data_IF_998856240859
#
_entry.id   IF_998856240859
#
_cell.length_a   1.000
_cell.length_b   1.000
_cell.length_c   1.000
_cell.angle_alpha   90.00
_cell.angle_beta   90.00
_cell.angle_gamma   90.00
#
_symmetry.space_group_name_H-M   'P 1'
#
loop_
_entity.id
_entity.type
_entity.pdbx_description
1 polymer ?
#
# COMPACT_ATOMS: atom_id res chain seq x y z
N UNK A 1 17.54 29.12 49.19
CA UNK A 1 16.63 27.97 48.61
C UNK A 1 17.16 28.45 47.02
N UNK A 2 17.87 27.95 46.69
CA UNK A 2 17.86 28.30 44.89
C UNK A 2 17.10 26.83 44.32
N UNK A 3 15.91 27.32 43.71
CA UNK A 3 15.47 26.45 42.73
C UNK A 3 15.92 26.11 41.32
N UNK A 4 16.47 24.86 41.32
CA UNK A 4 16.72 24.57 40.02
C UNK A 4 16.36 24.07 39.10
N UNK A 5 15.57 24.89 37.91
CA UNK A 5 14.93 23.81 36.87
C UNK A 5 15.38 23.30 35.87
N UNK A 6 15.06 22.81 35.70
CA UNK A 6 15.57 21.33 35.06
C UNK A 6 14.65 21.67 33.49
N UNK A 7 15.27 22.12 32.84
CA UNK A 7 14.78 22.56 31.34
C UNK A 7 15.04 21.35 30.46
N UNK A 8 13.93 20.57 30.25
CA UNK A 8 13.73 19.22 29.43
C UNK A 8 13.72 19.71 27.93
N UNK A 9 14.94 19.48 27.21
CA UNK A 9 14.87 19.86 25.74
C UNK A 9 14.31 18.05 25.05
N UNK A 10 13.08 18.74 24.48
CA UNK A 10 12.16 17.91 24.41
C UNK A 10 12.98 17.95 22.60
N UNK A 11 13.96 17.27 22.04
CA UNK A 11 14.44 17.11 20.58
C UNK A 11 13.23 16.54 19.96
N UNK A 12 12.60 17.49 19.08
CA UNK A 12 11.79 16.96 18.00
C UNK A 12 12.92 16.42 16.96
N UNK A 13 12.86 15.00 16.81
CA UNK A 13 13.42 14.27 16.05
C UNK A 13 12.70 14.98 14.14
N UNK A 14 13.63 15.73 13.61
CA UNK A 14 12.86 15.90 12.05
C UNK A 14 12.75 14.95 11.61
N UNK A 15 11.73 14.75 11.48
CA UNK A 15 11.40 12.90 10.50
C UNK A 15 11.95 13.25 9.07
N UNK A 16 13.35 12.18 9.10
CA UNK A 16 13.86 12.47 7.98
C UNK A 16 12.99 11.73 6.61
N UNK A 17 13.39 12.80 5.75
CA UNK A 17 12.59 11.91 4.35
C UNK A 17 12.82 11.04 3.68
N UNK A 18 11.60 10.66 3.09
CA UNK A 18 11.09 9.38 2.10
C UNK A 18 12.13 8.96 1.42
N UNK A 19 13.65 8.28 1.50
CA UNK A 19 14.76 7.39 0.68
C UNK A 19 14.00 6.75 -0.50
N UNK A 20 13.66 7.00 -1.34
CA UNK A 20 13.10 5.24 -2.75
C UNK A 20 14.45 4.71 -2.48
N UNK A 21 14.64 3.40 -2.67
CA UNK A 21 15.27 2.54 -3.25
C UNK A 21 15.76 2.86 -4.22
N UNK A 22 14.90 2.61 -5.26
CA UNK A 22 15.39 2.85 -6.70
C UNK A 22 13.99 3.98 -7.36
N UNK A 23 14.90 4.69 -7.65
CA UNK A 23 13.72 5.72 -9.12
C UNK A 23 12.90 4.92 -10.14
N UNK A 24 12.17 5.93 -10.50
CA UNK A 24 11.28 5.12 -11.66
C UNK A 24 11.31 4.31 -13.05
N UNK A 25 12.65 5.21 -13.35
CA UNK A 25 13.60 4.89 -14.38
C UNK A 25 14.91 3.49 -14.16
N UNK A 26 14.61 3.05 -12.95
CA UNK A 26 15.69 1.83 -12.38
C UNK A 26 14.57 0.94 -11.85
N UNK A 27 12.97 0.73 -11.97
CA UNK A 27 12.53 0.12 -11.69
C UNK A 27 11.76 -0.99 -13.31
N UNK A 28 11.40 -1.99 -13.15
CA UNK A 28 11.22 -2.56 -14.03
C UNK A 28 9.67 -1.53 -14.82
N UNK A 29 9.91 -1.90 -15.77
CA UNK A 29 8.46 -0.74 -16.92
C UNK A 29 7.68 -1.97 -17.40
N UNK A 30 5.96 -1.37 -16.12
CA UNK A 30 5.14 -2.10 -16.51
C UNK A 30 4.93 -2.48 -17.60
N UNK A 31 5.03 -1.61 -18.78
CA UNK A 31 4.04 -1.38 -19.81
C UNK A 31 5.12 -2.66 -20.80
N UNK A 32 6.11 -3.27 -20.69
CA UNK A 32 6.71 -4.40 -21.49
C UNK A 32 6.59 -5.73 -20.78
N UNK A 33 5.64 -5.39 -19.59
CA UNK A 33 5.85 -7.02 -18.75
C UNK A 33 3.97 -7.67 -18.36
N UNK A 34 3.68 -6.56 -17.83
CA UNK A 34 2.52 -6.54 -17.33
C UNK A 34 1.32 -6.66 -18.25
N UNK A 35 -0.14 -7.36 -17.90
CA UNK A 35 -0.92 -7.15 -18.58
C UNK A 35 -1.50 -5.72 -18.70
N UNK A 36 -1.96 -5.41 -19.76
CA UNK A 36 -2.64 -3.99 -20.34
C UNK A 36 -4.19 -4.25 -19.48
N UNK A 37 -4.56 -3.07 -18.90
CA UNK A 37 -6.15 -3.01 -18.54
C UNK A 37 -6.70 -3.76 -19.79
N UNK A 38 -7.73 -4.13 -19.71
CA UNK A 38 -8.56 -5.05 -20.27
C UNK A 38 -9.30 -3.69 -21.18
N UNK A 39 -9.76 -4.04 -22.31
CA UNK A 39 -10.82 -3.16 -23.31
C UNK A 39 -11.97 -3.53 -22.67
N UNK A 40 -12.64 -2.12 -22.94
CA UNK A 40 -14.28 -2.07 -22.11
C UNK A 40 -15.16 -2.90 -22.92
N UNK A 41 -14.43 -3.54 -24.35
CA UNK A 41 -15.61 -4.30 -24.91
C UNK A 41 -15.55 -5.53 -24.97
N UNK A 42 -14.08 -6.37 -24.88
CA UNK A 42 -14.13 -7.46 -23.98
C UNK A 42 -14.72 -8.03 -22.91
N UNK A 43 -14.00 -9.50 -22.77
CA UNK A 43 -14.95 -10.44 -21.90
C UNK A 43 -14.05 -10.18 -20.56
N UNK A 44 -13.02 -9.52 -20.35
CA UNK A 44 -12.19 -9.23 -18.95
C UNK A 44 -12.46 -8.17 -18.56
N UNK A 45 -13.14 -7.63 -18.98
CA UNK A 45 -13.85 -6.25 -18.41
C UNK A 45 -15.11 -6.34 -17.82
N UNK A 46 -15.42 -7.84 -18.46
CA UNK A 46 -16.91 -7.86 -17.97
C UNK A 46 -16.57 -8.89 -16.63
N UNK A 47 -15.56 -9.46 -16.20
CA UNK A 47 -15.22 -9.69 -15.33
C UNK A 47 -15.05 -8.53 -13.89
N UNK A 48 -14.10 -6.92 -14.45
CA UNK A 48 -14.47 -5.79 -13.44
C UNK A 48 -15.65 -5.75 -13.34
N UNK A 49 -16.43 -5.53 -14.16
CA UNK A 49 -17.84 -5.17 -13.83
C UNK A 49 -18.42 -6.03 -13.00
N UNK A 50 -18.39 -7.68 -12.36
CA UNK A 50 -18.62 -8.05 -11.65
C UNK A 50 -18.29 -7.53 -10.51
N UNK A 51 -16.80 -7.83 -10.04
CA UNK A 51 -16.46 -7.68 -9.21
C UNK A 51 -16.56 -6.02 -8.52
N UNK A 52 -17.00 -5.26 -9.23
CA UNK A 52 -17.42 -4.04 -9.18
C UNK A 52 -18.77 -3.82 -8.57
N UNK A 53 -20.02 -4.61 -8.48
CA UNK A 53 -20.92 -5.01 -8.24
C UNK A 53 -20.69 -6.00 -7.07
N UNK A 54 -20.11 -6.99 -6.98
CA UNK A 54 -19.64 -7.48 -6.01
C UNK A 54 -19.70 -6.57 -4.45
N UNK A 55 -18.43 -5.89 -4.84
CA UNK A 55 -18.16 -4.64 -3.79
C UNK A 55 -19.00 -3.92 -3.47
N UNK A 56 -19.86 -2.97 -4.09
CA UNK A 56 -20.55 -2.79 -3.81
C UNK A 56 -22.07 -3.60 -2.92
N UNK A 57 -22.10 -4.83 -3.04
CA UNK A 57 -22.82 -5.60 -2.28
C UNK A 57 -22.42 -5.92 -0.74
N UNK A 58 -20.86 -6.33 -1.11
CA UNK A 58 -19.81 -5.93 0.15
C UNK A 58 -20.14 -5.00 1.25
N UNK A 59 -20.60 -3.99 0.65
CA UNK A 59 -20.45 -2.52 1.58
C UNK A 59 -22.12 -2.84 2.63
N UNK A 60 -22.77 -3.52 2.29
CA UNK A 60 -24.11 -3.95 3.05
C UNK A 60 -23.26 -4.92 4.72
N UNK A 61 -22.27 -5.21 4.52
CA UNK A 61 -21.40 -5.84 5.81
C UNK A 61 -20.84 -4.82 6.31
N UNK A 62 -21.24 -4.50 7.23
CA UNK A 62 -20.54 -3.59 8.00
C UNK A 62 -19.47 -3.06 8.58
N UNK A 63 -19.02 -4.51 9.09
CA UNK A 63 -17.54 -4.46 9.65
C UNK A 63 -16.55 -5.02 8.05
N UNK A 64 -17.04 -5.20 7.23
CA UNK A 64 -16.02 -5.65 5.92
C UNK A 64 -16.07 -3.99 5.33
N UNK A 65 -17.19 -3.40 4.94
CA UNK A 65 -17.31 -1.70 5.20
C UNK A 65 -16.40 -0.93 5.51
N UNK A 66 -16.64 -1.10 7.08
CA UNK A 66 -15.29 0.05 8.11
C UNK A 66 -13.99 -0.11 7.46
N UNK A 67 -13.61 -1.81 7.39
CA UNK A 67 -12.38 -2.21 7.25
C UNK A 67 -12.10 -1.17 5.78
N UNK A 68 -12.54 -1.60 5.05
CA UNK A 68 -12.44 -1.08 3.59
C UNK A 68 -12.36 1.06 3.23
N UNK A 69 -13.40 1.45 3.96
CA UNK A 69 -13.02 2.98 4.68
C UNK A 69 -11.75 3.15 5.17
N UNK A 70 -10.96 2.47 6.11
CA UNK A 70 -10.41 2.69 6.82
C UNK A 70 -8.72 2.62 5.91
N UNK A 71 -8.85 1.21 4.86
CA UNK A 71 -7.97 1.43 3.41
C UNK A 71 -8.09 2.76 2.76
N UNK A 72 -8.75 3.37 2.97
CA UNK A 72 -8.95 4.09 1.64
C UNK A 72 -7.88 5.10 2.11
N UNK A 73 -7.57 5.21 3.71
CA UNK A 73 -6.57 6.75 3.53
C UNK A 73 -5.08 5.93 3.13
N UNK A 74 -4.77 7.17 2.20
CA UNK A 74 -3.21 6.62 1.70
C UNK A 74 -2.17 6.82 2.48
N UNK A 75 -1.84 6.40 3.50
CA UNK A 75 -0.53 6.64 4.61
C UNK A 75 0.27 5.97 5.14
N UNK A 76 1.25 5.77 5.74
CA UNK A 76 2.15 4.54 6.20
C UNK A 76 1.61 5.03 7.28
N UNK A 77 0.93 6.08 8.30
CA UNK A 77 0.46 5.46 9.10
C UNK A 77 -1.16 4.36 9.19
N UNK A 78 -1.94 4.67 8.15
CA UNK A 78 -2.36 3.89 7.67
C UNK A 78 -2.30 1.98 7.82
N UNK A 79 -1.36 2.10 6.94
CA UNK A 79 -0.33 1.07 6.84
C UNK A 79 0.21 0.07 8.08
N UNK A 80 0.89 1.22 8.92
CA UNK A 80 1.18 0.78 10.34
C UNK A 80 0.03 0.23 11.41
N UNK A 81 -1.02 0.67 11.31
CA UNK A 81 -2.16 0.82 11.91
C UNK A 81 -2.48 -0.75 11.93
N UNK A 82 -3.27 -0.97 10.28
CA UNK A 82 -3.78 -2.36 9.82
C UNK A 82 -3.06 -3.42 9.69
N UNK A 83 -1.58 -3.05 9.80
CA UNK A 83 -0.91 -4.27 9.88
C UNK A 83 -0.50 -4.70 11.20
N UNK A 84 -0.88 -4.29 12.28
CA UNK A 84 0.05 -3.77 13.41
C UNK A 84 -0.60 -5.61 14.31
N UNK A 85 -1.66 -6.07 13.92
CA UNK A 85 -2.33 -6.76 14.60
C UNK A 85 -1.85 -8.12 13.56
N UNK A 86 -2.26 -8.33 12.26
CA UNK A 86 -1.42 -9.15 11.39
C UNK A 86 -0.36 -9.49 11.97
N UNK A 87 0.92 -8.88 11.96
CA UNK A 87 2.23 -8.86 12.10
C UNK A 87 2.42 -9.22 13.34
N UNK A 88 1.82 -9.26 14.77
CA UNK A 88 1.96 -9.52 15.60
C UNK A 88 2.66 -8.83 16.60
N UNK A 89 3.34 -7.01 16.48
CA UNK A 89 3.69 -6.23 16.90
C UNK A 89 3.62 -4.69 16.64
N UNK A 90 3.20 -3.94 17.20
CA UNK A 90 2.61 -2.36 17.16
C UNK A 90 4.02 -1.54 15.93
N UNK A 91 3.46 -1.46 15.03
CA UNK A 91 4.50 -1.09 14.25
C UNK A 91 3.83 0.87 14.29
N UNK A 92 4.88 1.51 14.59
CA UNK A 92 5.35 3.09 14.83
C UNK A 92 6.79 3.60 14.51
N UNK A 93 7.07 4.87 14.42
CA UNK A 93 8.07 5.55 14.06
C UNK A 93 8.79 5.59 15.87
N UNK A 94 7.57 5.19 16.85
CA UNK A 94 8.57 5.42 18.16
C UNK A 94 8.92 3.93 18.61
N UNK A 95 7.58 3.15 18.07
CA UNK A 95 8.04 1.54 18.87
C UNK A 95 8.90 0.95 18.06
N UNK A 96 8.95 1.19 16.75
CA UNK A 96 9.90 0.00 15.37
C UNK A 96 10.46 0.84 14.55
N UNK A 97 11.25 1.84 14.78
CA UNK A 97 11.96 3.07 14.04
C UNK A 97 12.48 2.03 13.06
N UNK A 98 13.27 1.02 12.98
CA UNK A 98 14.12 0.28 11.71
C UNK A 98 13.14 -0.20 10.74
N UNK A 99 11.63 -0.96 11.07
CA UNK A 99 10.43 -1.34 10.08
C UNK A 99 9.65 0.22 9.53
N UNK A 100 9.42 0.67 10.17
CA UNK A 100 9.09 2.08 10.35
C UNK A 100 9.84 2.45 8.71
N UNK A 101 11.18 2.86 9.03
CA UNK A 101 11.76 3.22 7.85
C UNK A 101 11.64 2.26 6.62
N UNK A 102 11.43 1.03 6.92
CA UNK A 102 11.95 -0.10 5.81
C UNK A 102 10.83 0.21 5.32
N UNK A 103 9.70 0.65 5.64
CA UNK A 103 7.77 0.94 5.11
C UNK A 103 8.09 1.60 4.07
N UNK A 104 8.50 3.45 4.83
CA UNK A 104 8.30 4.25 4.30
C UNK A 104 8.84 4.54 3.08
N UNK A 105 10.54 4.06 3.01
CA UNK A 105 11.15 4.30 1.98
C UNK A 105 10.72 3.41 0.98
N UNK A 106 10.02 1.98 1.57
CA UNK A 106 9.58 1.44 0.21
C UNK A 106 8.34 1.56 -0.23
N UNK A 107 7.32 2.39 0.28
CA UNK A 107 6.17 3.11 -0.08
C UNK A 107 6.89 4.47 -0.97
N UNK A 108 7.70 4.87 -1.07
CA UNK A 108 8.49 6.17 -1.78
C UNK A 108 8.85 5.12 -3.01
N UNK A 109 9.13 3.74 -3.09
CA UNK A 109 9.42 3.21 -4.46
C UNK A 109 8.69 2.77 -4.97
N UNK A 110 7.45 2.13 -4.02
CA UNK A 110 6.02 1.66 -4.98
C UNK A 110 5.59 2.80 -5.61
N UNK A 111 5.67 4.34 -4.86
CA UNK A 111 4.72 5.41 -5.81
C UNK A 111 5.79 5.41 -7.02
N UNK A 112 7.10 5.07 -7.20
CA UNK A 112 7.74 5.53 -8.65
C UNK A 112 6.94 4.25 -9.62
N UNK A 113 6.90 3.38 -9.44
CA UNK A 113 6.10 2.37 -10.66
C UNK A 113 4.99 2.21 -11.15
N UNK A 114 4.44 3.24 -10.23
CA UNK A 114 2.76 3.43 -10.24
C UNK A 114 2.59 4.58 -11.17
N UNK A 115 3.39 5.49 -11.34
CA UNK A 115 3.00 6.68 -11.88
C UNK A 115 3.25 7.02 -13.45
N UNK A 116 3.70 6.20 -14.19
CA UNK A 116 3.46 5.91 -15.67
C UNK A 116 2.69 5.11 -16.23
N UNK A 117 2.37 3.84 -15.93
CA UNK A 117 1.49 3.37 -16.56
C UNK A 117 0.21 4.05 -16.22
N UNK A 118 -0.10 4.91 -14.92
CA UNK A 118 -1.54 5.47 -15.19
C UNK A 118 -1.52 6.30 -16.00
N UNK A 119 -0.35 6.99 -16.44
CA UNK A 119 -0.69 8.31 -17.31
C UNK A 119 -0.63 7.97 -18.95
N UNK A 120 -0.04 6.34 -19.11
CA UNK A 120 -0.35 6.18 -20.07
C UNK A 120 -1.36 5.65 -20.88
N UNK A 121 -2.59 4.57 -19.52
CA UNK A 121 -3.21 4.11 -20.46
C UNK A 121 -4.39 5.07 -19.75
N UNK A 122 -4.31 5.78 -18.75
CA UNK A 122 -5.81 6.55 -18.80
C UNK A 122 -6.77 6.43 -18.14
N UNK A 123 -6.62 5.36 -17.58
CA UNK A 123 -8.41 4.40 -17.42
C UNK A 123 -8.79 4.86 -16.36
N UNK A 124 -10.00 5.25 -16.68
CA UNK A 124 -11.42 5.50 -16.12
C UNK A 124 -11.44 4.82 -14.74
N UNK A 125 -11.74 5.64 -13.44
CA UNK A 125 -12.32 4.49 -12.76
C UNK A 125 -13.87 4.12 -12.71
N UNK A 126 -13.93 3.14 -11.77
CA UNK A 126 -15.55 2.54 -11.82
C UNK A 126 -16.29 3.77 -11.36
N UNK A 127 -16.30 4.71 -10.69
CA UNK A 127 -17.35 5.47 -10.07
C UNK A 127 -17.26 6.93 -11.12
N UNK A 128 -16.03 7.00 -11.70
CA UNK A 128 -16.30 8.06 -12.76
C UNK A 128 -16.81 7.45 -14.05
N UNK A 129 -16.66 6.21 -14.51
CA UNK A 129 -17.59 5.24 -15.79
C UNK A 129 -19.07 5.38 -15.24
N UNK A 130 -19.30 4.88 -13.83
CA UNK A 130 -20.98 4.93 -13.87
C UNK A 130 -21.62 5.99 -13.31
N UNK A 131 -20.81 6.95 -13.00
CA UNK A 131 -21.10 8.34 -12.20
C UNK A 131 -22.35 7.86 -11.23
N UNK A 132 -21.34 7.02 -10.21
CA UNK A 132 -22.13 6.95 -8.96
C UNK A 132 -20.80 7.17 -7.84
N UNK A 133 -21.33 7.37 -6.60
CA UNK A 133 -20.61 7.54 -5.73
C UNK A 133 -19.45 6.21 -5.17
N UNK A 134 -18.51 6.47 -4.71
CA UNK A 134 -17.84 6.03 -3.95
C UNK A 134 -18.44 5.77 -2.31
N UNK A 135 -17.70 4.61 -1.49
CA UNK A 135 -18.01 4.54 0.05
C UNK A 135 -17.04 5.41 0.68
N UNK A 136 -16.38 6.13 -0.19
CA UNK A 136 -15.73 7.00 0.87
C UNK A 136 -15.46 8.81 -0.45
N UNK A 137 -16.34 9.40 -0.38
CA UNK A 137 -16.57 10.57 -1.45
C UNK A 137 -15.57 12.20 -0.91
N UNK A 138 -15.08 11.84 0.51
CA UNK A 138 -14.16 12.48 0.25
C UNK A 138 -12.90 12.47 -0.26
N UNK A 139 -12.48 11.44 -1.21
CA UNK A 139 -11.48 11.43 -1.77
C UNK A 139 -11.38 11.46 -2.91
N UNK A 140 -12.69 11.22 -3.70
CA UNK A 140 -13.11 11.22 -4.77
C UNK A 140 -12.55 12.99 -5.92
N UNK A 141 -12.52 14.07 -5.11
CA UNK A 141 -11.90 15.23 -5.87
C UNK A 141 -10.55 14.75 -6.25
N UNK A 142 -9.69 14.06 -5.37
CA UNK A 142 -8.38 13.47 -5.50
C UNK A 142 -8.03 12.63 -6.83
N UNK A 143 -8.96 11.79 -6.41
CA UNK A 143 -9.20 10.50 -7.66
C UNK A 143 -9.70 10.43 -8.91
N UNK A 144 -10.32 11.50 -9.07
CA UNK A 144 -10.60 12.66 -10.37
C UNK A 144 -9.79 12.65 -11.29
N UNK A 145 -8.68 13.32 -10.55
CA UNK A 145 -7.35 14.23 -11.19
C UNK A 145 -6.58 12.98 -11.67
N UNK A 146 -6.78 11.74 -11.19
CA UNK A 146 -5.60 10.51 -11.35
C UNK A 146 -6.17 9.57 -11.44
N UNK A 147 -5.46 8.44 -12.61
CA UNK A 147 -6.08 7.35 -13.22
C UNK A 147 -5.98 6.25 -12.55
N UNK A 148 -6.94 5.01 -12.96
CA UNK A 148 -6.77 3.85 -12.54
C UNK A 148 -5.65 2.75 -12.40
N UNK A 149 -5.70 2.25 -13.22
CA UNK A 149 -4.19 1.67 -13.44
C UNK A 149 -3.28 2.01 -13.59
N UNK A 150 -1.96 1.34 -12.44
CA UNK A 150 -2.80 0.28 -11.48
C UNK A 150 -3.32 1.17 -10.31
N UNK A 151 -3.79 0.17 -9.49
CA UNK A 151 -4.02 0.57 -7.90
C UNK A 151 -2.50 0.84 -7.14
N UNK A 152 -2.39 1.91 -7.40
CA UNK A 152 -1.53 2.79 -6.32
C UNK A 152 -1.80 1.80 -4.18
N UNK A 153 -2.63 1.86 -3.76
CA UNK A 153 -3.16 1.14 -2.79
C UNK A 153 -2.53 0.02 -2.51
N UNK A 154 -2.95 -0.73 -3.64
CA UNK A 154 -3.16 -2.22 -3.86
C UNK A 154 -1.25 -2.54 -3.84
N UNK A 155 -0.45 -2.05 -4.51
CA UNK A 155 1.13 -2.07 -4.45
C UNK A 155 1.16 -1.52 -3.38
N UNK A 156 1.31 -0.14 -2.43
CA UNK A 156 1.64 -0.35 -1.17
C UNK A 156 0.90 -1.07 0.07
N UNK A 157 -0.13 -1.75 0.06
CA UNK A 157 -0.52 -2.80 0.79
C UNK A 157 0.33 -3.91 0.83
N UNK A 158 0.29 -4.87 -0.53
CA UNK A 158 1.41 -5.93 -1.04
C UNK A 158 2.24 -5.87 -1.04
N UNK A 159 3.22 -4.69 -1.16
CA UNK A 159 4.18 -4.51 -0.84
C UNK A 159 4.90 -4.59 0.80
N UNK A 160 4.25 -3.99 1.36
CA UNK A 160 4.11 -3.67 3.22
C UNK A 160 3.84 -5.21 3.55
N UNK A 161 2.50 -6.30 2.88
CA UNK A 161 2.62 -7.53 3.31
C UNK A 161 3.83 -8.00 2.80
N UNK A 162 4.38 -8.51 1.85
CA UNK A 162 5.59 -9.14 1.46
C UNK A 162 6.79 -8.69 2.33
N UNK A 163 7.43 -7.32 2.86
CA UNK A 163 8.24 -6.76 3.84
C UNK A 163 7.98 -7.66 5.25
N UNK A 164 6.69 -7.28 5.55
CA UNK A 164 6.48 -7.65 7.20
C UNK A 164 6.42 -9.44 7.04
N UNK A 165 6.01 -10.20 5.94
CA UNK A 165 6.20 -12.04 5.90
C UNK A 165 7.65 -11.76 6.13
N UNK A 166 8.38 -11.53 5.21
CA UNK A 166 10.03 -11.68 5.47
C UNK A 166 10.39 -11.59 6.57
N UNK A 167 9.79 -10.30 7.44
CA UNK A 167 10.81 -9.95 8.73
C UNK A 167 9.90 -11.51 9.60
N UNK A 168 8.51 -11.36 9.59
CA UNK A 168 7.70 -12.23 10.64
C UNK A 168 7.03 -13.43 9.49
N UNK A 169 7.92 -14.62 9.65
CA UNK A 169 7.52 -15.54 8.10
C UNK A 169 6.21 -16.46 9.36
N UNK A 170 6.45 -16.44 10.85
CA UNK A 170 5.23 -17.24 11.30
C UNK A 170 4.09 -16.76 11.32
N UNK A 171 3.71 -15.50 11.23
CA UNK A 171 2.47 -15.22 10.67
C UNK A 171 2.14 -14.66 9.58
N UNK A 172 2.84 -15.68 8.25
CA UNK A 172 2.54 -15.31 6.46
C UNK A 172 1.68 -15.08 6.39
N UNK A 173 0.88 -16.02 6.44
CA UNK A 173 -0.73 -16.34 5.99
C UNK A 173 -1.82 -14.93 6.70
N UNK A 174 -1.41 -14.43 7.58
CA UNK A 174 -2.55 -13.90 8.36
C UNK A 174 -1.66 -12.77 7.69
N UNK A 175 -0.39 -12.01 7.73
CA UNK A 175 -0.14 -11.10 7.40
C UNK A 175 -0.62 -10.59 5.53
N UNK A 176 0.04 -12.06 4.74
CA UNK A 176 -1.00 -11.75 2.91
C UNK A 176 -1.94 -11.74 3.37
N UNK A 177 -3.04 -12.57 4.09
CA UNK A 177 -4.20 -12.41 3.94
C UNK A 177 -4.46 -11.12 4.20
N UNK A 178 -4.21 -10.09 5.17
CA UNK A 178 -4.05 -8.88 5.31
C UNK A 178 -3.94 -7.69 4.09
N UNK A 179 -3.03 -7.96 3.48
CA UNK A 179 -2.10 -7.49 2.18
C UNK A 179 -3.65 -8.15 1.14
N UNK A 180 -4.06 -8.91 0.75
CA UNK A 180 -4.91 -9.38 -0.04
C UNK A 180 -6.14 -8.62 -0.06
N UNK A 181 -6.96 -8.56 1.19
CA UNK A 181 -7.93 -7.62 1.71
C UNK A 181 -7.83 -6.26 1.72
N UNK A 182 -6.40 -5.50 2.01
CA UNK A 182 -5.89 -3.94 1.58
C UNK A 182 -6.40 -3.81 -0.42
N UNK A 183 -6.16 -4.53 -0.57
CA UNK A 183 -6.36 -4.76 -2.38
C UNK A 183 -7.50 -4.77 -2.40
N UNK A 184 -8.67 -5.63 -1.97
CA UNK A 184 -9.83 -5.89 -2.56
C UNK A 184 -11.03 -4.78 -1.49
N UNK A 185 -9.99 -3.85 -0.63
CA UNK A 185 -10.64 -2.67 -0.15
C UNK A 185 -10.71 -1.74 -1.37
N UNK A 186 -10.20 -1.38 -2.29
CA UNK A 186 -9.82 -0.47 -3.61
C UNK A 186 -11.65 -0.61 -3.87
N UNK A 187 -11.55 -2.27 -4.55
CA UNK A 187 -13.19 -2.20 -5.22
C UNK A 187 -14.34 -1.89 -4.83
N UNK A 188 -14.28 -2.57 -3.25
CA UNK A 188 -15.48 -1.98 -2.10
C UNK A 188 -15.37 -0.86 -2.42
N UNK A 189 -14.82 0.06 -2.08
CA UNK A 189 -15.24 1.47 -2.03
C UNK A 189 -15.44 1.81 -3.37
N UNK A 190 -15.00 0.84 -4.61
CA UNK A 190 -15.73 1.26 -5.50
C UNK A 190 -14.63 2.50 -6.34
N UNK A 191 -13.57 2.48 -6.05
CA UNK A 191 -12.40 3.29 -6.17
C UNK A 191 -11.26 2.89 -7.51
N UNK A 192 -11.31 1.30 -7.53
CA UNK A 192 -10.85 0.91 -8.80
C UNK A 192 -11.45 -0.59 -9.06
N UNK A 193 -10.89 -1.10 -10.28
CA UNK A 193 -11.21 -2.64 -11.03
C UNK A 193 -10.62 -3.16 -10.49
N UNK A 194 -11.13 -4.57 -10.64
CA UNK A 194 -10.22 -5.95 -10.02
C UNK A 194 -8.84 -5.85 -10.86
N UNK A 195 -8.93 -5.59 -12.04
CA UNK A 195 -7.56 -5.66 -12.91
C UNK A 195 -6.40 -4.68 -11.96
N UNK A 196 -7.21 -3.62 -11.63
CA UNK A 196 -6.19 -2.35 -11.01
C UNK A 196 -5.44 -2.86 -9.88
N UNK A 197 -6.13 -3.23 -9.31
CA UNK A 197 -5.95 -4.59 -8.14
C UNK A 197 -4.51 -5.70 -8.20
N UNK A 198 -4.93 -6.05 -9.37
CA UNK A 198 -4.46 -7.53 -9.73
C UNK A 198 -3.06 -7.01 -10.31
N UNK A 199 -3.03 -6.15 -11.23
CA UNK A 199 -2.16 -5.20 -12.04
C UNK A 199 -1.20 -4.83 -10.69
N UNK A 200 -1.89 -4.19 -9.61
CA UNK A 200 -0.84 -3.53 -8.28
C UNK A 200 0.14 -4.54 -7.88
N UNK A 201 -0.88 -5.42 -7.52
CA UNK A 201 0.34 -7.01 -6.39
C UNK A 201 1.22 -7.45 -7.47
N UNK A 202 1.19 -7.75 -9.23
CA UNK A 202 2.00 -7.89 -10.16
C UNK A 202 2.99 -6.69 -9.36
N UNK A 203 2.89 -5.29 -9.81
CA UNK A 203 4.14 -3.98 -9.90
C UNK A 203 4.78 -4.34 -8.18
N UNK A 204 4.09 -4.63 -7.23
CA UNK A 204 4.50 -5.18 -6.43
C UNK A 204 5.73 -5.97 -5.98
N UNK A 205 5.31 -7.32 -6.23
CA UNK A 205 6.20 -8.51 -6.31
C UNK A 205 7.77 -7.77 -7.34
N UNK A 206 7.23 -7.04 -8.36
CA UNK A 206 8.35 -6.70 -9.32
C UNK A 206 9.42 -5.57 -8.26
N UNK A 207 8.52 -4.54 -7.63
CA UNK A 207 9.19 -3.78 -7.22
C UNK A 207 9.84 -4.59 -5.59
N UNK A 208 9.53 -5.06 -5.21
CA UNK A 208 10.02 -5.91 -4.06
C UNK A 208 11.61 -6.65 -4.47
N UNK A 209 11.09 -7.62 -5.72
CA UNK A 209 12.21 -8.44 -6.57
C UNK A 209 13.48 -7.34 -6.50
N UNK A 210 13.03 -5.97 -7.34
CA UNK A 210 13.87 -4.82 -7.72
C UNK A 210 15.08 -4.48 -6.36
N UNK A 211 13.95 -4.65 -5.56
CA UNK A 211 14.69 -3.28 -3.90
C UNK A 211 15.43 -4.74 -3.61
N UNK A 212 15.71 -6.33 -3.60
CA UNK A 212 16.31 -7.04 -3.28
C UNK A 212 17.84 -7.46 -3.82
N UNK A 213 17.93 -6.48 -4.49
CA UNK A 213 19.16 -6.10 -5.24
C UNK A 213 20.21 -4.80 -4.86
N UNK A 214 19.37 -3.90 -3.83
CA UNK A 214 20.11 -2.96 -3.58
C UNK A 214 20.60 -3.24 -1.95
N UNK A 215 22.04 -3.06 -1.92
CA UNK A 215 23.11 -3.28 -0.34
C UNK A 215 22.11 -2.59 0.43
N UNK A 216 21.72 -0.93 0.27
CA UNK A 216 20.75 -0.47 0.98
C UNK A 216 19.47 -0.94 1.53
N UNK A 217 18.62 -1.41 0.72
CA UNK A 217 18.09 -2.34 1.31
C UNK A 217 17.75 -3.39 2.39
N UNK A 218 19.02 -4.39 1.67
CA UNK A 218 19.47 -5.51 2.72
C UNK A 218 19.54 -5.04 4.03
N UNK A 219 20.51 -4.00 3.85
CA UNK A 219 21.03 -3.82 4.87
C UNK A 219 19.84 -3.26 5.82
N UNK A 220 18.54 -2.43 5.45
CA UNK A 220 17.69 -1.83 6.55
C UNK A 220 16.83 -3.05 6.38
N UNK A 221 16.76 -3.90 5.60
CA UNK A 221 15.93 -5.53 6.18
C UNK A 221 16.25 -6.06 7.10
N UNK A 222 17.92 -6.04 6.87
CA UNK A 222 18.41 -7.25 8.05
C UNK A 222 18.60 -6.33 9.59
N UNK A 223 18.25 -5.04 9.74
CA UNK A 223 17.78 -3.90 10.61
C UNK A 223 16.44 -4.06 11.17
N UNK A 224 15.12 -4.19 10.18
CA UNK A 224 14.00 -4.46 10.88
C UNK A 224 13.72 -5.53 11.21
N UNK A 225 14.66 -7.09 10.65
CA UNK A 225 14.43 -7.80 11.51
C UNK A 225 15.15 -7.93 12.82
N UNK A 226 16.25 -7.40 12.89
CA UNK A 226 16.80 -7.53 14.33
C UNK A 226 16.11 -7.04 15.33
N UNK A 227 15.33 -6.04 14.59
CA UNK A 227 14.38 -5.25 15.66
C UNK A 227 13.56 -5.83 16.18
N UNK A 228 12.51 -6.42 15.20
CA UNK A 228 11.57 -7.56 15.58
C UNK A 228 11.67 -8.52 16.75
N UNK A 229 13.12 -9.18 16.10
CA UNK A 229 13.29 -10.21 17.12
C UNK A 229 13.73 -9.83 18.40
N UNK A 230 14.66 -8.55 19.05
CA UNK A 230 14.39 -8.19 20.38
C UNK A 230 13.26 -7.69 20.97
N UNK A 231 12.41 -7.39 20.17
CA UNK A 231 10.49 -7.02 20.49
C UNK A 231 9.68 -8.09 20.93
N UNK A 232 9.80 -8.83 19.89
CA UNK A 232 9.08 -10.23 20.87
C UNK A 232 9.51 -11.01 21.57
N UNK A 233 10.43 -10.69 22.06
CA UNK A 233 11.11 -11.58 23.34
C UNK A 233 10.13 -10.83 24.87
#
# INVERSE_FOLDING_TARGET
>A
MTALLMTAAVCAQAQSKPEPYFSFRELPNMLKWAPAPPDTMGAAFTYDIMQYMWGKEMRQNKERADIAIRDAVYSLECIAQEFSEPFGLTISEENTPEIWKLLRDAKATCEAISGFPKYYYKRKRPFVRFQEPTATPEFEPELRRNFSYPSGHTILGWTSALLLTEINPERADTILARGMMYGESRVIVGAHWQSDVDAGRLAAAAAYARMHTSDRFLEQMRRARQEFLKKRQ
#
